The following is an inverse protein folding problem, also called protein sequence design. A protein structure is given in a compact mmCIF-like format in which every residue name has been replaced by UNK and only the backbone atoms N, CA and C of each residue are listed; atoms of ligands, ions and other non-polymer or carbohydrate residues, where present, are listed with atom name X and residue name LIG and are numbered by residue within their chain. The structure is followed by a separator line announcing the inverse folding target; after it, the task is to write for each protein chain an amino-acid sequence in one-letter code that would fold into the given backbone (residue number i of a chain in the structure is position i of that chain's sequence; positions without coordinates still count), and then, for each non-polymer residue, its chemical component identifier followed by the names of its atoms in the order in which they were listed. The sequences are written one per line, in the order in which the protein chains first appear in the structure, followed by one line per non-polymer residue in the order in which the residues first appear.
data_IF_270579157712
#
_entry.id   IF_270579157712
#
_cell.length_a   1.000
_cell.length_b   1.000
_cell.length_c   1.000
_cell.angle_alpha   90.00
_cell.angle_beta   90.00
_cell.angle_gamma   90.00
#
_symmetry.space_group_name_H-M   'P 1'
#
loop_
_entity.id
_entity.type
_entity.pdbx_description
1 polymer ?
#
# COMPACT_ATOMS: atom_id res chain seq x y z
N UNK A 1 -1.56 0.59 6.63
CA UNK A 1 -2.54 -0.08 7.48
C UNK A 1 -3.36 1.46 8.43
N UNK A 2 -2.81 2.12 8.76
CA UNK A 2 -3.58 3.24 9.35
C UNK A 2 -4.26 3.90 8.16
N UNK A 3 -3.71 4.09 6.87
CA UNK A 3 -4.05 5.20 6.19
C UNK A 3 -4.90 4.39 5.56
N UNK A 4 -4.95 3.08 5.46
CA UNK A 4 -6.29 2.16 4.96
C UNK A 4 -7.43 2.01 5.81
N UNK A 5 -6.84 1.91 6.95
CA UNK A 5 -7.85 2.39 8.08
C UNK A 5 -9.13 3.82 8.36
N UNK A 6 -8.02 4.69 8.00
CA UNK A 6 -9.17 6.36 7.97
C UNK A 6 -9.85 5.96 6.57
N UNK A 7 -9.27 6.17 5.36
CA UNK A 7 -10.55 5.62 4.17
C UNK A 7 -11.55 4.66 4.48
N UNK A 8 -11.39 4.02 4.86
CA UNK A 8 -12.36 2.61 5.33
C UNK A 8 -13.73 3.77 6.12
N UNK A 9 -12.90 4.44 7.71
CA UNK A 9 -13.84 4.83 8.32
C UNK A 9 -14.56 6.70 7.80
N UNK A 10 -13.38 6.83 6.82
CA UNK A 10 -14.21 8.25 6.15
C UNK A 10 -15.68 7.60 5.22
N UNK A 11 -15.30 6.64 4.05
CA UNK A 11 -16.51 6.07 3.31
C UNK A 11 -17.47 5.09 4.40
N UNK A 12 -17.50 4.83 5.06
CA UNK A 12 -18.16 4.56 5.98
C UNK A 12 -18.75 5.64 6.92
N UNK A 13 -18.78 6.85 6.29
CA UNK A 13 -19.46 7.58 7.06
C UNK A 13 -18.90 7.69 8.91
N UNK A 14 -18.00 6.96 9.11
CA UNK A 14 -18.05 6.99 10.81
C UNK A 14 -16.87 8.26 11.09
N UNK A 15 -16.15 8.38 10.36
CA UNK A 15 -15.57 9.49 10.62
C UNK A 15 -16.21 10.87 10.99
N UNK A 16 -17.49 11.03 10.03
CA UNK A 16 -18.09 12.29 10.08
C UNK A 16 -18.97 11.66 11.41
N UNK A 17 -19.18 11.14 11.80
CA UNK A 17 -20.47 10.57 12.77
C UNK A 17 -19.78 11.13 14.34
N UNK A 18 -18.71 10.75 14.08
CA UNK A 18 -17.84 10.65 15.54
C UNK A 18 -17.02 11.94 16.04
N UNK A 19 -16.74 12.46 14.71
CA UNK A 19 -15.62 13.70 15.51
C UNK A 19 -15.98 14.86 14.48
N UNK A 20 -17.07 14.91 13.84
CA UNK A 20 -17.32 16.47 13.27
C UNK A 20 -19.03 16.35 12.49
N UNK A 21 -19.97 15.81 13.58
CA UNK A 21 -21.26 15.51 13.32
C UNK A 21 -22.00 16.95 13.29
N UNK A 22 -21.74 17.89 13.44
CA UNK A 22 -22.29 19.20 13.33
C UNK A 22 -21.95 20.22 12.00
N UNK A 23 -20.56 19.74 11.59
CA UNK A 23 -20.17 20.33 10.65
C UNK A 23 -19.55 19.47 8.76
N UNK A 24 -20.69 19.00 7.87
CA UNK A 24 -20.76 18.77 7.14
C UNK A 24 -19.95 19.15 5.88
N UNK A 25 -19.54 20.02 5.48
CA UNK A 25 -18.58 20.68 4.69
C UNK A 25 -17.09 19.91 4.99
N UNK A 26 -17.18 20.05 6.25
CA UNK A 26 -15.26 19.49 6.63
C UNK A 26 -15.21 17.97 5.71
N UNK A 27 -16.38 17.44 5.26
CA UNK A 27 -16.12 15.64 4.98
C UNK A 27 -15.97 16.45 3.73
N UNK A 28 -15.99 17.01 2.80
CA UNK A 28 -15.73 17.77 1.34
C UNK A 28 -14.28 17.62 1.46
N UNK A 29 -13.66 18.38 2.33
CA UNK A 29 -12.44 18.76 1.97
C UNK A 29 -11.51 17.77 2.88
N UNK A 30 -12.08 16.93 3.62
CA UNK A 30 -10.98 15.80 4.32
C UNK A 30 -10.91 14.28 3.24
N UNK A 31 -12.27 14.20 2.52
CA UNK A 31 -11.77 12.91 1.51
C UNK A 31 -10.62 12.94 0.61
N UNK A 32 -10.63 14.10 0.07
CA UNK A 32 -9.16 13.99 -1.18
C UNK A 32 -7.89 13.84 -0.96
N UNK A 33 -7.59 14.70 0.28
CA UNK A 33 -6.63 14.72 1.00
C UNK A 33 -6.18 13.32 1.85
N UNK A 34 -7.04 12.23 2.77
CA UNK A 34 -6.97 11.16 2.92
C UNK A 34 -6.90 10.18 2.10
N UNK A 35 -7.72 9.98 0.82
CA UNK A 35 -7.60 9.05 0.08
C UNK A 35 -6.17 9.06 -0.54
N UNK A 36 -5.80 10.62 -1.02
CA UNK A 36 -4.46 10.84 -1.43
C UNK A 36 -3.06 10.16 -0.53
N UNK A 37 -2.94 10.75 0.93
CA UNK A 37 -2.55 10.46 1.85
C UNK A 37 -2.12 8.84 1.88
N UNK A 38 -3.59 7.75 1.64
CA UNK A 38 -3.48 6.70 1.51
C UNK A 38 -2.60 6.17 0.26
N UNK A 39 -3.06 6.70 -0.56
CA UNK A 39 -2.26 5.96 -2.18
C UNK A 39 -0.67 6.61 -1.99
N UNK A 40 0.32 7.68 -1.38
CA UNK A 40 1.21 7.79 -1.03
C UNK A 40 1.59 6.75 -0.50
N UNK A 41 1.04 6.43 0.65
CA UNK A 41 1.32 5.87 1.66
C UNK A 41 1.86 4.51 1.10
N UNK A 42 0.87 3.77 0.25
CA UNK A 42 0.51 2.18 -0.73
C UNK A 42 1.68 2.16 -1.59
N UNK A 43 2.33 3.37 -2.60
CA UNK A 43 3.42 3.74 -3.28
C UNK A 43 4.80 3.11 -3.17
N UNK A 44 4.84 4.66 -1.42
CA UNK A 44 5.68 4.10 -1.03
C UNK A 44 5.99 3.48 0.01
N UNK A 45 5.29 2.39 0.03
CA UNK A 45 5.42 1.25 0.87
C UNK A 45 5.93 -0.03 -0.15
N UNK A 46 4.70 0.07 -1.18
CA UNK A 46 5.58 -1.02 -2.34
C UNK A 46 6.77 -0.71 -3.05
N UNK A 47 7.30 1.00 -3.00
CA UNK A 47 8.59 0.66 -3.52
C UNK A 47 9.54 0.32 -2.19
N UNK A 48 9.40 0.48 -1.29
CA UNK A 48 10.30 0.22 -0.19
C UNK A 48 10.26 -1.33 0.15
N UNK A 49 9.16 -2.09 0.17
CA UNK A 49 8.38 -3.41 0.82
C UNK A 49 9.43 -4.41 -0.37
N UNK A 50 9.20 -4.08 -1.86
CA UNK A 50 9.55 -5.09 -2.99
C UNK A 50 11.02 -4.40 -2.99
N UNK A 51 11.69 -3.71 -2.44
CA UNK A 51 12.58 -3.04 -3.41
C UNK A 51 13.07 -2.80 -4.93
N UNK A 52 12.13 -2.77 -5.16
CA UNK A 52 11.12 -2.29 -6.33
C UNK A 52 12.69 -1.69 -7.45
N UNK A 53 12.94 -0.31 -6.54
CA UNK A 53 14.43 0.17 -7.40
C UNK A 53 15.54 -1.01 -8.03
N UNK A 54 15.70 -2.18 -7.28
CA UNK A 54 16.75 -3.08 -7.09
C UNK A 54 16.26 -4.22 -8.31
N UNK A 55 15.07 -4.57 -8.35
CA UNK A 55 14.36 -5.77 -9.25
C UNK A 55 14.07 -5.17 -10.67
N UNK A 56 13.16 -4.53 -10.58
CA UNK A 56 12.65 -3.16 -11.71
C UNK A 56 12.86 -1.72 -11.74
N UNK A 57 13.27 -1.40 -12.87
CA UNK A 57 13.82 0.06 -12.40
C UNK A 57 12.46 0.70 -13.35
N UNK A 58 12.08 0.20 -14.23
CA UNK A 58 10.60 0.56 -15.02
C UNK A 58 9.58 0.79 -14.05
N UNK A 59 9.30 -0.86 -13.16
CA UNK A 59 8.31 -0.42 -12.09
C UNK A 59 8.90 0.57 -10.86
N UNK A 60 9.87 0.96 -10.79
CA UNK A 60 10.34 2.32 -10.16
C UNK A 60 9.87 3.21 -10.79
N UNK A 61 10.43 3.58 -11.88
CA UNK A 61 9.83 4.83 -12.61
C UNK A 61 8.49 4.75 -12.72
N UNK A 62 7.74 3.91 -13.15
CA UNK A 62 6.33 3.94 -12.91
C UNK A 62 5.79 4.25 -11.52
N UNK A 63 5.99 3.81 -10.57
CA UNK A 63 5.62 4.36 -9.15
C UNK A 63 5.50 5.86 -8.74
N UNK A 64 7.15 6.14 -9.07
CA UNK A 64 7.47 7.80 -8.89
C UNK A 64 6.12 8.60 -9.52
N UNK A 65 6.82 8.07 -11.08
CA UNK A 65 5.44 8.72 -11.95
C UNK A 65 3.78 9.16 -11.46
N UNK A 66 2.83 8.01 -10.96
CA UNK A 66 1.81 7.53 -10.15
C UNK A 66 1.82 8.51 -9.14
N UNK A 67 2.96 8.58 -8.05
CA UNK A 67 3.04 9.41 -7.07
C UNK A 67 3.20 10.99 -7.34
N UNK A 68 4.35 11.58 -8.19
CA UNK A 68 3.88 12.92 -9.11
C UNK A 68 2.62 13.18 -9.41
N UNK A 69 1.94 12.48 -10.17
CA UNK A 69 0.44 12.68 -10.70
C UNK A 69 -0.45 13.16 -9.29
N UNK A 70 -0.35 11.92 -8.47
CA UNK A 70 -1.10 12.43 -7.26
C UNK A 70 -0.65 13.32 -6.18
N UNK A 71 0.81 13.93 -6.27
CA UNK A 71 1.09 15.18 -5.71
C UNK A 71 0.17 16.57 -6.61
N UNK A 72 0.33 16.00 -7.76
CA UNK A 72 -0.37 17.60 -8.78
C UNK A 72 -2.07 17.57 -9.05
N UNK A 73 -2.49 16.47 -8.70
CA UNK A 73 -4.05 16.18 -8.56
C UNK A 73 -4.41 16.27 -6.77
N UNK A 74 -3.68 16.34 -5.84
CA UNK A 74 -3.49 16.96 -5.00
C UNK A 74 -3.76 18.71 -4.82
N UNK A 75 -2.79 18.68 -4.98
CA UNK A 75 -2.57 20.73 -5.14
C UNK A 75 -3.93 21.40 -5.93
N UNK A 76 -4.28 20.37 -7.05
CA UNK A 76 -5.93 20.73 -7.64
C UNK A 76 -6.58 20.21 -7.36
N UNK A 77 -6.70 19.54 -6.10
CA UNK A 77 -7.94 19.74 -5.34
C UNK A 77 -8.36 20.58 -4.35
N UNK A 78 -7.19 20.90 -4.08
CA UNK A 78 -7.60 22.10 -2.96
C UNK A 78 -7.77 23.47 -3.62
N UNK A 79 -7.04 23.50 -4.80
CA UNK A 79 -7.50 24.74 -6.13
C UNK A 79 -8.82 24.96 -7.10
N UNK A 80 -8.89 23.61 -6.97
CA UNK A 80 -10.09 23.36 -8.00
C UNK A 80 -12.00 23.05 -7.18
N UNK A 81 -12.94 22.41 -8.25
CA UNK A 81 -13.62 21.83 -7.33
C UNK A 81 -13.40 20.36 -6.99
N UNK A 82 -14.31 20.52 -5.72
CA UNK A 82 -13.97 18.54 -4.90
C UNK A 82 -14.50 17.46 -6.20
N UNK A 83 -15.60 17.77 -6.61
CA UNK A 83 -15.87 16.52 -7.68
C UNK A 83 -15.08 16.36 -8.83
N UNK A 84 -14.36 17.64 -9.35
CA UNK A 84 -13.32 16.82 -10.16
C UNK A 84 -11.73 16.27 -9.52
N UNK A 85 -11.62 16.84 -8.33
CA UNK A 85 -10.59 16.17 -7.16
C UNK A 85 -10.71 15.19 -6.51
N UNK A 86 -12.36 14.43 -6.59
CA UNK A 86 -12.87 12.69 -6.18
C UNK A 86 -12.44 12.18 -7.40
N UNK A 87 -12.85 12.73 -8.72
CA UNK A 87 -12.76 11.77 -9.58
C UNK A 87 -11.35 11.17 -10.06
N UNK A 88 -10.66 12.47 -10.00
CA UNK A 88 -9.31 12.52 -9.88
C UNK A 88 -8.29 11.13 -9.22
N UNK A 89 -8.91 11.71 -7.88
CA UNK A 89 -7.70 10.46 -7.28
C UNK A 89 -8.70 9.53 -7.26
N UNK A 90 -10.23 9.11 -7.42
CA UNK A 90 -10.61 7.56 -7.50
C UNK A 90 -9.95 6.97 -9.02
N UNK A 91 -10.02 7.66 -9.79
CA UNK A 91 -9.74 6.97 -10.99
C UNK A 91 -7.78 7.09 -11.09
N UNK A 92 -7.07 7.40 -10.44
CA UNK A 92 -5.64 7.54 -10.16
C UNK A 92 -5.93 5.57 -9.16
N UNK A 93 -6.67 5.72 -8.45
CA UNK A 93 -6.25 4.86 -7.27
C UNK A 93 -7.00 3.86 -7.95
N UNK A 94 -7.84 3.89 -8.70
CA UNK A 94 -8.57 2.55 -9.70
C UNK A 94 -7.34 1.83 -10.61
N UNK A 95 -6.51 2.82 -11.05
CA UNK A 95 -5.33 2.42 -12.19
C UNK A 95 -3.96 1.95 -11.71
N UNK A 96 -3.36 3.21 -10.20
CA UNK A 96 -2.61 2.60 -9.79
C UNK A 96 -2.33 0.91 -8.88
N UNK A 97 -3.53 0.66 -8.11
CA UNK A 97 -3.74 -0.56 -7.65
C UNK A 97 -2.95 -1.63 -8.51
N UNK A 98 -3.83 -1.71 -9.24
CA UNK A 98 -3.78 -2.89 -10.46
C UNK A 98 -2.04 -2.71 -11.02
N UNK A 99 -1.52 -1.97 -11.39
CA UNK A 99 -0.54 -1.44 -11.17
C UNK A 99 0.82 -2.03 -10.37
N UNK A 100 0.73 -1.13 -9.22
CA UNK A 100 0.96 -2.16 -8.14
C UNK A 100 1.25 -3.63 -7.77
N UNK A 101 -0.14 -4.31 -7.83
CA UNK A 101 -0.45 -5.71 -8.27
C UNK A 101 0.47 -6.16 -9.65
N UNK A 102 0.84 -5.76 -10.39
CA UNK A 102 1.63 -5.93 -11.29
C UNK A 102 3.33 -6.00 -11.12
N UNK A 103 3.45 -5.12 -10.86
CA UNK A 103 5.10 -4.93 -10.43
C UNK A 103 4.96 -5.41 -9.02
N UNK A 104 4.17 -6.30 -8.53
CA UNK A 104 5.20 -7.40 -7.31
C UNK A 104 4.87 -8.24 -8.09
N UNK A 105 4.24 -8.42 -9.24
CA UNK A 105 4.44 -10.25 -9.86
C UNK A 105 5.50 -9.98 -10.33
N UNK A 106 5.77 -8.72 -11.42
CA UNK A 106 7.09 -8.96 -11.65
C UNK A 106 8.39 -9.06 -11.14
N UNK A 107 8.60 -8.42 -10.09
CA UNK A 107 9.63 -8.77 -9.00
C UNK A 107 9.33 -9.65 -8.27
N UNK A 108 8.30 -10.69 -7.95
CA UNK A 108 7.97 -11.78 -7.53
C UNK A 108 9.03 -12.64 -8.57
N UNK A 109 8.41 -12.90 -9.77
CA UNK A 109 8.87 -13.46 -10.64
C UNK A 109 10.73 -13.26 -10.85
N UNK A 110 10.97 -11.79 -10.97
CA UNK A 110 12.67 -12.27 -10.47
C UNK A 110 13.78 -12.32 -9.43
N UNK A 111 13.05 -13.38 -8.67
CA UNK A 111 13.45 -14.29 -7.22
C UNK A 111 13.08 -13.63 -6.22
N UNK A 112 12.45 -12.34 -6.28
CA UNK A 112 11.76 -11.70 -4.90
C UNK A 112 10.38 -12.44 -4.24
N UNK A 113 11.26 -13.35 -3.32
CA UNK A 113 9.88 -13.52 -2.19
C UNK A 113 9.12 -13.26 -1.53
N UNK A 114 9.52 -11.94 -1.06
CA UNK A 114 8.38 -10.53 -0.48
C UNK A 114 7.73 -10.57 -1.53
N UNK A 115 7.65 -10.59 -2.98
CA UNK A 115 6.75 -9.88 -4.22
C UNK A 115 5.69 -11.08 -4.19
N UNK A 116 6.14 -12.56 -3.42
CA UNK A 116 5.11 -13.43 -3.76
C UNK A 116 4.04 -13.04 -2.55
N UNK A 117 4.29 -12.94 -1.39
CA UNK A 117 3.60 -12.14 -0.16
C UNK A 117 2.75 -11.30 -0.50
N UNK A 118 3.43 -10.02 -1.11
CA UNK A 118 2.76 -8.98 -1.47
C UNK A 118 1.74 -9.03 -2.35
N UNK A 119 2.08 -9.83 -3.46
CA UNK A 119 0.84 -10.09 -4.16
C UNK A 119 -0.34 -11.19 -3.84
N UNK A 120 0.28 -12.32 -2.96
CA UNK A 120 -1.21 -12.72 -2.17
C UNK A 120 -1.81 -11.76 -1.29
N UNK A 121 -1.12 -10.80 -0.51
CA UNK A 121 -1.78 -10.12 0.36
C UNK A 121 -2.68 -9.18 -0.67
N UNK A 122 -2.37 -8.85 -1.62
CA UNK A 122 -3.50 -7.84 -2.34
C UNK A 122 -4.23 -8.32 -3.41
N UNK A 123 -4.22 -9.56 -3.54
CA UNK A 123 -5.51 -10.28 -4.00
C UNK A 123 -6.59 -10.76 -4.05
N UNK A 124 -7.09 -10.70 -2.15
CA UNK A 124 -7.75 -10.69 -1.84
C UNK A 124 -8.51 -8.81 -1.89
N UNK A 125 -7.91 -7.92 -1.78
CA UNK A 125 -7.94 -7.01 -1.60
C UNK A 125 -8.96 -6.12 -2.97
N UNK A 126 -7.91 -6.70 -4.31
CA UNK A 126 -8.83 -6.48 -5.60
C UNK A 126 -9.88 -7.17 -5.91
N UNK A 127 -9.83 -8.36 -5.48
CA UNK A 127 -11.07 -9.42 -5.49
C UNK A 127 -12.18 -8.66 -5.26
N UNK A 128 -12.17 -8.13 -3.56
CA UNK A 128 -13.44 -7.68 -2.89
C UNK A 128 -13.71 -6.17 -3.78
N UNK A 129 -12.63 -5.83 -4.05
CA UNK A 129 -13.30 -4.26 -4.75
C UNK A 129 -13.93 -4.84 -6.65
N UNK A 130 -13.47 -5.69 -7.00
CA UNK A 130 -14.05 -6.63 -8.06
C UNK A 130 -15.85 -6.88 -8.16
N UNK A 131 -15.65 -7.75 -6.93
CA UNK A 131 -16.89 -7.89 -6.78
C UNK A 131 -17.96 -6.53 -6.60
N UNK A 132 -17.89 -6.07 -5.62
CA UNK A 132 -18.54 -4.64 -5.20
C UNK A 132 -18.85 -4.02 -6.71
N UNK A 133 -17.50 -3.85 -7.56
CA UNK A 133 -17.66 -3.17 -9.34
C UNK A 133 -18.35 -3.64 -9.41
N UNK A 134 -18.58 -5.49 -9.92
CA UNK A 134 -19.48 -5.78 -10.67
C UNK A 134 -20.54 -5.89 -10.57
N UNK A 135 -21.72 -5.61 -9.03
CA UNK A 135 -22.22 -5.75 -8.08
C UNK A 135 -23.04 -3.96 -8.53
N UNK A 136 -22.16 -2.98 -8.64
CA UNK A 136 -22.64 -1.41 -9.07
C UNK A 136 -23.18 -1.67 -10.30
N UNK A 137 -22.53 -2.62 -11.73
CA UNK A 137 -22.72 -2.17 -12.55
C UNK A 137 -23.95 -3.39 -13.05
N UNK A 138 -24.58 -3.99 -12.02
CA UNK A 138 -25.80 -4.78 -11.65
C UNK A 138 -26.02 -5.99 -12.77
N UNK A 139 -24.55 -6.32 -12.77
CA UNK A 139 -24.48 -8.36 -13.49
C UNK A 139 -24.67 -9.47 -11.76
N UNK A 140 -24.24 -8.80 -10.66
CA UNK A 140 -24.76 -9.66 -9.40
C UNK A 140 -25.25 -8.95 -8.58
N UNK A 141 -26.60 -9.68 -7.98
CA UNK A 141 -27.16 -8.83 -6.85
C UNK A 141 -26.79 -7.80 -5.95
N UNK A 142 -27.45 -7.11 -5.44
CA UNK A 142 -26.84 -6.61 -4.45
C UNK A 142 -27.11 -7.33 -3.49
N UNK A 143 -25.98 -7.21 -1.86
CA UNK A 143 -26.10 -8.11 -1.03
C UNK A 143 -25.09 -7.47 -0.06
N UNK A 144 -26.01 -7.51 1.22
CA UNK A 144 -24.60 -7.53 2.49
C UNK A 144 -23.06 -8.14 1.81
N UNK A 145 -23.32 -9.36 1.61
CA UNK A 145 -21.92 -9.70 1.06
C UNK A 145 -21.07 -9.51 0.25
N UNK A 146 -21.55 -8.57 -0.77
CA UNK A 146 -21.18 -7.89 -2.46
C UNK A 146 -20.83 -6.65 -1.66
N UNK A 147 -21.71 -6.17 -0.50
CA UNK A 147 -20.91 -4.65 -0.16
C UNK A 147 -19.80 -4.56 0.74
N UNK A 148 -19.81 -5.54 1.65
CA UNK A 148 -18.97 -6.10 2.61
C UNK A 148 -17.51 -6.51 2.04
N UNK A 149 -17.23 -7.26 0.77
CA UNK A 149 -16.24 -8.08 0.27
C UNK A 149 -14.74 -6.83 -0.07
N UNK A 150 -15.31 -5.67 -0.05
CA UNK A 150 -13.86 -4.86 -0.20
C UNK A 150 -13.40 -4.51 1.16
N UNK A 151 -14.00 -4.81 2.51
CA UNK A 151 -13.98 -4.70 3.92
C UNK A 151 -12.99 -6.14 4.18
N UNK A 152 -13.42 -7.12 3.94
CA UNK A 152 -13.39 -8.44 3.86
C UNK A 152 -12.08 -8.68 3.47
N UNK A 153 -11.68 -8.23 1.84
CA UNK A 153 -10.33 -8.00 1.37
C UNK A 153 -9.48 -7.61 2.15
N UNK A 154 -9.85 -5.86 2.58
CA UNK A 154 -8.82 -5.54 3.53
C UNK A 154 -8.16 -5.98 4.91
N UNK A 155 -9.23 -6.99 5.42
CA UNK A 155 -9.44 -7.68 7.06
C UNK A 155 -7.97 -8.85 6.48
N UNK A 156 -7.82 -9.28 5.07
CA UNK A 156 -7.17 -9.97 4.59
C UNK A 156 -5.83 -9.72 4.41
N UNK A 157 -5.55 -9.00 3.59
CA UNK A 157 -4.83 -8.37 3.35
C UNK A 157 -3.86 -7.43 4.61
N UNK A 158 -4.54 -6.75 5.51
CA UNK A 158 -3.16 -6.54 6.56
C UNK A 158 -2.77 -7.58 7.10
N UNK A 159 -3.77 -9.00 7.61
CA UNK A 159 -3.39 -10.00 8.55
C UNK A 159 -2.15 -10.61 7.17
N UNK A 160 -2.30 -10.28 6.18
CA UNK A 160 -1.05 -11.66 5.38
C UNK A 160 0.26 -10.25 5.36
N UNK A 161 -0.15 -8.71 4.99
CA UNK A 161 0.93 -7.59 5.36
C UNK A 161 1.38 -7.83 6.42
N UNK A 162 1.41 -8.27 7.48
CA UNK A 162 1.85 -7.89 9.38
C UNK A 162 2.41 -9.47 9.06
N UNK A 163 2.12 -10.76 8.26
CA UNK A 163 3.07 -12.15 8.55
C UNK A 163 4.41 -11.78 7.55
N UNK A 164 4.01 -11.15 6.11
CA UNK A 164 5.16 -10.25 5.33
C UNK A 164 5.99 -9.71 6.08
N UNK A 165 5.49 -8.48 6.60
CA UNK A 165 6.14 -7.47 7.48
C UNK A 165 6.73 -7.98 8.31
N UNK A 166 6.30 -8.89 9.60
CA UNK A 166 7.46 -9.52 10.59
C UNK A 166 8.18 -10.99 9.84
N UNK A 167 7.82 -11.64 8.49
CA UNK A 167 9.27 -12.25 8.07
C UNK A 167 10.41 -11.20 7.42
N UNK A 168 10.01 -10.06 6.77
CA UNK A 168 11.32 -9.42 6.38
C UNK A 168 12.36 -8.66 7.79
N UNK A 169 11.09 -8.66 8.83
CA UNK A 169 11.77 -7.92 9.85
C UNK A 169 12.91 -9.17 10.59
N UNK A 170 12.40 -10.35 10.46
CA UNK A 170 13.34 -11.48 11.05
C UNK A 170 14.89 -11.52 9.83
N UNK A 171 14.54 -11.89 8.86
CA UNK A 171 15.28 -11.95 7.46
C UNK A 171 16.59 -10.88 7.63
N UNK A 172 16.15 -9.62 7.91
CA UNK A 172 16.88 -8.39 8.32
C UNK A 172 17.94 -8.85 9.50
N UNK A 173 17.42 -9.01 10.54
CA UNK A 173 17.72 -9.40 12.01
C UNK A 173 19.09 -10.27 12.10
N UNK A 174 18.69 -11.59 11.23
CA UNK A 174 19.19 -12.33 10.86
C UNK A 174 20.75 -12.14 10.31
N UNK A 175 20.35 -10.97 9.08
CA UNK A 175 21.40 -10.53 8.18
C UNK A 175 22.12 -9.74 9.16
N UNK A 176 21.81 -8.77 10.18
CA UNK A 176 22.70 -8.04 10.81
C UNK A 176 23.65 -8.58 11.65
N UNK A 177 22.69 -9.67 12.74
CA UNK A 177 23.31 -10.64 13.28
C UNK A 177 24.76 -11.43 12.70
N UNK A 178 24.60 -12.04 11.49
CA UNK A 178 25.86 -12.46 10.55
C UNK A 178 27.10 -11.30 10.35
N UNK A 179 26.72 -10.10 9.98
CA UNK A 179 27.55 -9.17 9.64
C UNK A 179 28.08 -8.91 10.46
N UNK A 180 27.59 -9.45 12.24
CA UNK A 180 28.23 -8.67 12.92
C UNK A 180 29.16 -9.75 13.50
N UNK A 181 28.55 -11.08 13.68
CA UNK A 181 29.46 -12.17 13.64
C UNK A 181 30.56 -12.59 13.18
N UNK A 182 30.45 -12.10 11.55
CA UNK A 182 31.57 -11.86 10.97
C UNK A 182 32.90 -10.97 11.35
N UNK A 183 32.46 -9.91 11.65
CA UNK A 183 33.04 -8.47 12.20
C UNK A 183 33.79 -8.54 13.08
N UNK A 184 33.31 -9.54 14.07
CA UNK A 184 33.68 -9.79 15.30
C UNK A 184 35.08 -11.01 15.26
N UNK A 185 34.87 -11.84 14.23
CA UNK A 185 35.84 -12.78 13.77
C UNK A 185 36.80 -12.37 12.84
N UNK A 186 36.79 -11.63 12.33
CA UNK A 186 37.85 -10.87 11.68
C UNK A 186 38.85 -10.02 12.85
N UNK A 187 37.79 -9.02 13.38
CA UNK A 187 39.02 -8.60 14.81
C UNK A 187 39.66 -9.44 15.62
N UNK A 188 39.09 -10.49 16.07
CA UNK A 188 39.72 -11.62 16.78
C UNK A 188 41.06 -12.04 15.86
N UNK A 189 41.02 -12.41 15.20
CA UNK A 189 42.13 -12.97 13.82
C UNK A 189 43.40 -11.92 14.02
N UNK A 190 42.61 -10.54 13.53
CA UNK A 190 44.01 -9.00 13.58
C UNK A 190 44.32 -9.09 14.89
N UNK A 191 43.64 -9.41 16.44
CA UNK A 191 44.33 -8.97 17.33
C UNK A 191 45.59 -10.38 17.74
N UNK A 192 44.82 -11.62 17.39
CA UNK A 192 45.91 -13.01 17.52
C UNK A 192 46.98 -12.49 16.38
N UNK A 193 46.73 -12.10 15.29
CA UNK A 193 48.28 -11.85 14.17
C UNK A 193 49.14 -10.61 14.87
N UNK A 194 48.69 -9.99 16.14
CA UNK A 194 49.84 -8.54 16.55
C UNK A 194 50.15 -9.30 17.77
N UNK A 195 50.08 -10.28 18.59
CA UNK A 195 50.53 -11.03 19.21
C UNK A 195 51.33 -11.86 19.45
N UNK A 196 51.26 -12.27 17.95
CA UNK A 196 52.31 -12.96 17.42
C UNK A 196 53.65 -12.51 17.14
#
# INVERSE_FOLDING_TARGET
VVCSGAVQLNFNGLLFQWFWPDVPWINRYFTVPVVSAALIAAIVFTMKFLLVKSYSRWGYRILQALLAVNLLGLIYGFLGSYQVGIIWISSLAAFATPVAWLIGINVWRRGQILGGFYVLAWTPLLLGHLVLAVSKLGWIPRSPFTELAPQAGVAVEVILLSFALAYRINMERRRRQKAQEHALDIQRQANLTLES
#
